data_IF_227806103517
#
_entry.id   IF_227806103517
#
_cell.length_a   1.000
_cell.length_b   1.000
_cell.length_c   1.000
_cell.angle_alpha   90.00
_cell.angle_beta   90.00
_cell.angle_gamma   90.00
#
_symmetry.space_group_name_H-M   'P 1'
#
loop_
_entity.id
_entity.type
_entity.pdbx_description
1 polymer ?
#
# COMPACT_ATOMS: atom_id res chain seq x y z
N UNK A 1 -5.17 -2.95 -0.32
CA UNK A 1 -4.17 -3.48 0.11
C UNK A 1 -4.18 -3.72 1.31
N UNK A 2 -3.20 -4.12 1.82
CA UNK A 2 -4.22 -4.84 3.75
C UNK A 2 -2.76 -4.22 4.81
N UNK A 3 -3.03 -3.81 6.15
CA UNK A 3 -1.44 -4.23 6.91
C UNK A 3 -2.13 -4.92 8.20
N UNK A 4 -1.01 -5.64 8.66
CA UNK A 4 -0.96 -6.10 10.34
C UNK A 4 -0.31 -5.63 11.56
N UNK A 5 -0.52 -6.04 12.31
CA UNK A 5 0.36 -5.89 13.50
C UNK A 5 0.15 -7.07 14.81
N UNK A 6 0.85 -7.70 15.08
CA UNK A 6 1.44 -8.65 16.01
C UNK A 6 1.72 -7.81 17.20
N UNK A 7 1.82 -8.17 18.62
CA UNK A 7 1.86 -8.54 19.94
C UNK A 7 2.23 -9.66 20.63
N UNK A 8 3.82 -10.16 21.11
CA UNK A 8 3.92 -11.21 22.27
C UNK A 8 4.12 -10.34 23.33
N UNK A 9 3.35 -10.27 24.57
CA UNK A 9 3.95 -9.66 25.92
C UNK A 9 3.72 -10.52 26.97
N UNK A 10 4.21 -10.01 28.14
CA UNK A 10 4.19 -10.91 29.63
C UNK A 10 3.00 -9.98 30.30
N UNK A 11 1.84 -9.08 29.57
CA UNK A 11 0.92 -8.50 30.39
C UNK A 11 -0.08 -8.91 28.71
N UNK A 12 -1.45 -8.46 29.58
CA UNK A 12 -2.76 -7.94 28.40
C UNK A 12 -2.25 -7.33 27.46
N UNK A 13 -1.99 -7.65 25.46
CA UNK A 13 -1.96 -7.14 24.83
C UNK A 13 -2.77 -6.25 24.12
N UNK A 14 -4.46 -6.43 24.30
CA UNK A 14 -5.01 -6.40 23.71
C UNK A 14 -5.54 -5.33 23.25
N UNK A 15 -5.58 -3.66 24.29
CA UNK A 15 -5.32 -2.48 23.72
C UNK A 15 -4.01 -1.99 22.29
N UNK A 16 -2.85 -2.56 23.34
CA UNK A 16 -1.65 -2.68 22.15
C UNK A 16 -2.10 -3.09 20.83
N UNK A 17 -2.30 -4.24 20.42
CA UNK A 17 -3.17 -5.30 19.12
C UNK A 17 -3.98 -4.37 18.91
N UNK A 18 -5.11 -3.45 19.46
CA UNK A 18 -6.41 -2.79 19.12
C UNK A 18 -5.70 -1.32 18.34
N UNK A 19 -5.01 -0.54 18.87
CA UNK A 19 -4.43 0.32 18.30
C UNK A 19 -3.25 0.10 17.34
N UNK A 20 -2.61 -0.58 17.20
CA UNK A 20 -1.28 -1.37 16.19
C UNK A 20 -2.29 -1.26 14.82
N UNK A 21 -3.33 -2.40 15.26
CA UNK A 21 -4.24 -2.20 13.82
C UNK A 21 -4.53 -1.64 13.59
N UNK A 22 -5.53 -0.57 14.33
CA UNK A 22 -5.87 0.80 13.79
C UNK A 22 -5.15 1.87 13.41
N UNK A 23 -3.98 1.68 13.61
CA UNK A 23 -2.64 2.56 12.93
C UNK A 23 -2.46 2.12 11.27
N UNK A 24 -3.00 1.13 10.87
CA UNK A 24 -2.70 0.53 9.80
C UNK A 24 -4.34 0.97 8.64
N UNK A 25 -4.86 1.63 9.52
CA UNK A 25 -6.58 1.98 8.99
C UNK A 25 -6.40 2.30 7.08
N UNK A 26 -5.11 3.51 6.91
CA UNK A 26 -4.73 4.10 5.66
C UNK A 26 -4.88 2.87 4.51
N UNK A 27 -4.13 1.78 4.97
CA UNK A 27 -3.95 0.50 4.07
C UNK A 27 -4.76 -0.09 3.42
N UNK A 28 -6.29 0.14 4.04
CA UNK A 28 -7.54 -1.06 3.55
C UNK A 28 -8.75 -0.35 4.37
N UNK A 29 -10.16 -0.88 3.89
CA UNK A 29 -11.26 -0.13 3.88
C UNK A 29 -11.95 -0.86 4.44
N UNK A 30 -12.20 -1.92 4.00
CA UNK A 30 -12.87 -3.16 3.83
C UNK A 30 -13.14 -4.41 5.21
N UNK A 31 -12.08 -4.18 5.42
CA UNK A 31 -12.04 -5.60 6.61
C UNK A 31 -11.15 -5.21 7.62
N UNK A 32 -11.54 -5.38 9.13
CA UNK A 32 -10.46 -5.67 10.14
C UNK A 32 -11.23 -6.86 10.92
N UNK A 33 -9.89 -7.27 11.70
CA UNK A 33 -9.43 -8.29 12.16
C UNK A 33 -8.86 -8.05 13.81
N UNK A 34 -9.13 -8.90 14.72
CA UNK A 34 -8.47 -9.16 15.55
C UNK A 34 -8.52 -10.61 16.07
N UNK A 35 -7.21 -11.78 16.70
CA UNK A 35 -7.34 -12.46 16.90
C UNK A 35 -6.54 -12.83 18.37
N UNK A 36 -6.05 -13.18 19.50
CA UNK A 36 -5.68 -12.99 21.03
C UNK A 36 -5.36 -14.24 21.07
N UNK A 37 -5.17 -14.96 21.96
CA UNK A 37 -4.67 -15.98 22.84
C UNK A 37 -4.24 -15.24 24.56
N UNK A 38 -4.62 -16.30 25.01
CA UNK A 38 -4.59 -16.01 26.33
C UNK A 38 -5.45 -17.23 27.53
N UNK A 39 -5.71 -17.74 28.50
CA UNK A 39 -5.89 -17.94 29.75
C UNK A 39 -7.40 -19.03 29.51
N UNK A 40 -8.19 -18.21 28.51
CA UNK A 40 -9.52 -19.17 27.88
C UNK A 40 -9.18 -19.66 26.89
N UNK A 41 -7.92 -19.62 26.11
CA UNK A 41 -7.47 -19.97 24.58
C UNK A 41 -7.52 -18.55 23.35
N UNK A 42 -8.06 -19.30 22.62
CA UNK A 42 -7.75 -18.05 21.18
C UNK A 42 -9.28 -17.67 21.29
N UNK A 43 -9.53 -16.39 21.11
CA UNK A 43 -10.24 -15.60 20.83
C UNK A 43 -9.88 -14.73 19.51
N UNK A 44 -11.35 -14.63 18.88
CA UNK A 44 -11.10 -14.13 17.08
C UNK A 44 -12.77 -12.87 16.91
N UNK A 45 -12.16 -11.73 16.53
CA UNK A 45 -13.28 -10.64 15.59
C UNK A 45 -12.83 -10.45 14.50
N UNK A 46 -14.22 -10.50 13.65
CA UNK A 46 -14.03 -9.59 11.94
C UNK A 46 -14.99 -8.81 11.74
N UNK A 47 -14.88 -8.12 11.59
CA UNK A 47 -15.64 -6.94 11.22
C UNK A 47 -15.89 -5.90 9.57
N UNK A 48 -17.04 -5.70 9.13
CA UNK A 48 -16.92 -4.62 8.28
C UNK A 48 -16.53 -3.57 8.35
N UNK A 49 -15.62 -2.98 8.28
CA UNK A 49 -15.19 -1.28 8.08
C UNK A 49 -15.59 -0.55 7.51
N UNK A 50 -16.34 -1.10 6.39
CA UNK A 50 -16.44 -0.14 5.45
C UNK A 50 -17.68 1.03 5.70
N UNK A 51 -18.76 1.11 6.26
CA UNK A 51 -19.42 2.11 7.13
C UNK A 51 -19.13 2.73 8.22
N UNK A 52 -17.93 2.02 9.04
CA UNK A 52 -17.76 2.66 10.31
C UNK A 52 -15.78 2.56 10.80
N UNK A 53 -15.43 3.48 11.08
CA UNK A 53 -14.41 3.19 11.87
C UNK A 53 -13.52 2.05 12.51
N UNK A 54 -12.62 1.67 12.00
CA UNK A 54 -12.10 0.38 13.13
C UNK A 54 -12.22 0.60 14.15
N UNK A 55 -11.72 1.33 15.06
CA UNK A 55 -12.21 1.59 16.24
C UNK A 55 -13.63 1.50 16.92
N UNK A 56 -14.61 2.30 16.44
CA UNK A 56 -15.96 1.75 16.56
C UNK A 56 -16.53 0.57 16.06
N UNK A 57 -16.26 -0.12 15.84
CA UNK A 57 -16.29 -1.79 15.50
C UNK A 57 -15.83 -2.70 16.14
N UNK A 58 -14.60 -2.72 16.39
CA UNK A 58 -14.03 -3.38 17.91
C UNK A 58 -14.24 -2.58 19.34
N UNK A 59 -14.59 -1.55 19.67
CA UNK A 59 -14.74 -1.31 20.75
C UNK A 59 -15.16 -2.45 21.87
N UNK A 60 -16.56 -3.05 21.42
CA UNK A 60 -17.01 -4.27 22.36
C UNK A 60 -16.49 -5.37 22.51
N UNK A 61 -15.68 -5.94 21.43
CA UNK A 61 -14.53 -7.07 21.17
C UNK A 61 -13.57 -6.90 22.33
N UNK A 62 -13.17 -5.65 22.74
CA UNK A 62 -11.97 -4.82 22.93
C UNK A 62 -12.21 -5.41 24.76
N UNK A 63 -13.38 -4.62 25.07
CA UNK A 63 -13.50 -5.06 26.31
C UNK A 63 -14.00 -6.42 26.73
N UNK A 64 -14.08 -7.41 26.06
CA UNK A 64 -14.33 -9.30 26.28
C UNK A 64 -12.91 -9.79 25.88
N UNK A 65 -11.99 -9.09 25.07
CA UNK A 65 -10.84 -9.79 24.92
C UNK A 65 -9.67 -9.85 26.19
N UNK A 66 -9.00 -11.05 25.98
CA UNK A 66 -8.00 -10.71 27.00
C UNK A 66 -6.73 -11.69 26.15
N UNK A 67 -5.21 -11.32 26.38
CA UNK A 67 -4.62 -11.86 26.10
C UNK A 67 -2.98 -11.63 26.06
N UNK A 68 -2.49 -12.20 25.94
CA UNK A 68 -0.48 -11.84 26.03
C UNK A 68 -0.64 -12.16 24.52
N UNK A 69 -0.47 -12.88 23.54
CA UNK A 69 -0.16 -12.64 22.10
C UNK A 69 -1.52 -12.44 21.50
N UNK A 70 -1.29 -11.74 20.02
CA UNK A 70 -2.21 -11.46 19.34
C UNK A 70 -1.32 -11.22 18.04
N UNK A 71 -2.62 -11.30 17.33
CA UNK A 71 -2.37 -10.62 15.27
C UNK A 71 -3.72 -9.95 15.32
N UNK A 72 -3.37 -8.61 14.37
CA UNK A 72 -4.61 -8.32 13.50
C UNK A 72 -4.34 -7.51 12.40
N UNK A 73 -5.10 -7.55 11.61
CA UNK A 73 -5.14 -7.04 10.35
C UNK A 73 -6.52 -5.68 10.10
N UNK A 74 -6.03 -4.81 8.70
CA UNK A 74 -6.97 -4.48 8.12
C UNK A 74 -6.70 -5.06 6.98
N UNK A 75 -8.09 -5.55 5.86
CA UNK A 75 -7.85 -5.80 4.07
C UNK A 75 -8.55 -5.31 3.97
N UNK A 76 -8.74 -5.41 2.60
CA UNK A 76 -9.66 -5.01 1.66
C UNK A 76 -9.94 -6.11 0.75
N UNK A 77 -9.81 -7.53 0.86
CA UNK A 77 -10.01 -8.47 -0.06
C UNK A 77 -10.85 -9.14 1.41
N UNK A 78 -10.12 -10.18 2.05
CA UNK A 78 -10.56 -11.48 2.23
C UNK A 78 -10.19 -10.83 3.63
N UNK A 79 -11.88 -11.40 4.88
CA UNK A 79 -11.88 -11.49 6.44
C UNK A 79 -10.40 -12.45 6.79
N UNK A 80 -10.14 -11.61 7.84
CA UNK A 80 -8.61 -12.71 8.13
C UNK A 80 -8.35 -11.68 10.03
N UNK A 81 -7.75 -12.24 11.14
CA UNK A 81 -7.04 -13.36 10.72
C UNK A 81 -8.09 -14.66 11.07
N UNK A 82 -7.37 -15.91 10.53
CA UNK A 82 -8.18 -17.29 10.50
C UNK A 82 -7.55 -17.72 11.58
N UNK A 83 -8.81 -18.56 12.29
CA UNK A 83 -8.24 -19.53 13.67
C UNK A 83 -7.98 -21.38 12.50
N UNK A 84 -7.06 -21.77 12.52
CA UNK A 84 -6.85 -22.75 12.15
C UNK A 84 -7.00 -24.31 13.21
N UNK A 85 -7.51 -25.06 13.07
CA UNK A 85 -7.31 -26.19 13.62
C UNK A 85 -6.82 -27.20 12.76
N UNK A 86 -5.46 -27.79 12.99
CA UNK A 86 -4.84 -28.66 12.21
C UNK A 86 -3.70 -29.29 12.95
N UNK A 87 -3.16 -30.93 12.39
CA UNK A 87 -2.41 -31.93 13.10
C UNK A 87 -1.22 -31.48 13.58
N UNK A 88 -0.70 -29.80 12.89
CA UNK A 88 0.13 -28.81 13.65
C UNK A 88 -0.11 -28.19 15.11
N UNK A 89 -1.80 -28.71 15.70
CA UNK A 89 -2.09 -27.76 16.59
C UNK A 89 -3.19 -26.31 15.89
N UNK A 90 -3.51 -25.65 16.95
CA UNK A 90 -4.37 -24.58 16.47
C UNK A 90 -3.67 -23.24 16.75
N UNK A 91 -3.26 -22.65 15.36
CA UNK A 91 -2.88 -21.42 15.47
C UNK A 91 -3.98 -20.34 15.10
N UNK A 92 -3.30 -19.40 14.64
CA UNK A 92 -3.87 -17.83 14.22
C UNK A 92 -2.98 -17.35 12.80
N UNK A 93 -3.75 -16.75 11.89
CA UNK A 93 -2.92 -16.69 10.88
C UNK A 93 -3.35 -15.30 9.96
N UNK A 94 -2.44 -14.39 9.26
CA UNK A 94 -3.17 -12.95 8.69
C UNK A 94 -1.83 -13.20 7.76
N UNK A 95 -2.27 -12.53 6.60
CA UNK A 95 -1.28 -12.13 5.43
C UNK A 95 -1.15 -10.95 5.19
N UNK A 96 -0.17 -10.72 4.03
CA UNK A 96 -0.36 -9.33 2.73
C UNK A 96 -0.03 -9.65 2.26
N UNK A 97 -0.49 -9.75 0.55
CA UNK A 97 0.41 -10.06 -0.41
C UNK A 97 -0.61 -10.61 -1.80
N UNK A 98 -0.28 -11.26 -2.43
CA UNK A 98 -0.73 -11.66 -3.61
C UNK A 98 -0.35 -12.92 -4.37
N UNK A 99 -0.92 -13.83 -4.71
CA UNK A 99 -0.66 -15.49 -5.22
C UNK A 99 -1.33 -14.96 -6.44
N UNK A 100 -0.28 -15.40 -7.63
CA UNK A 100 -0.13 -15.30 -8.85
C UNK A 100 -0.41 -16.80 -9.15
N UNK A 101 -0.01 -17.70 -8.67
CA UNK A 101 -0.04 -19.27 -9.44
C UNK A 101 -1.11 -19.66 -8.42
N UNK A 102 -2.27 -19.07 -7.93
CA UNK A 102 -3.27 -19.67 -7.04
C UNK A 102 -3.90 -20.85 -7.77
N UNK A 103 -4.47 -21.01 -8.74
CA UNK A 103 -5.11 -21.70 -9.25
C UNK A 103 -4.60 -23.21 -9.12
N UNK A 104 -3.16 -23.10 -9.62
CA UNK A 104 -1.88 -24.11 -9.86
C UNK A 104 -1.87 -24.57 -8.29
N UNK A 105 -1.97 -23.92 -7.11
CA UNK A 105 -1.48 -24.65 -6.03
C UNK A 105 -2.83 -24.84 -5.19
N UNK A 106 -4.10 -24.46 -5.45
CA UNK A 106 -5.25 -25.51 -5.33
C UNK A 106 -6.07 -26.40 -5.88
N UNK A 107 -5.08 -26.49 -7.03
CA UNK A 107 -5.11 -27.84 -7.96
C UNK A 107 -4.50 -29.11 -7.26
N UNK A 108 -3.14 -28.67 -6.94
CA UNK A 108 -2.16 -29.56 -6.09
C UNK A 108 -2.72 -29.99 -4.52
N UNK A 109 -3.49 -29.03 -4.17
CA UNK A 109 -4.35 -29.22 -2.47
C UNK A 109 -5.35 -30.50 -3.29
N UNK A 110 -5.98 -30.28 -3.96
CA UNK A 110 -7.27 -31.03 -4.20
C UNK A 110 -6.67 -32.27 -4.57
N UNK A 111 -5.62 -32.31 -5.57
CA UNK A 111 -5.04 -33.74 -5.66
C UNK A 111 -4.60 -34.51 -5.31
N UNK A 112 -4.34 -33.81 -3.93
CA UNK A 112 -3.56 -34.90 -2.40
C UNK A 112 -4.34 -35.42 -1.93
N UNK A 113 -5.25 -34.33 -0.97
CA UNK A 113 -5.79 -34.76 0.15
C UNK A 113 -7.09 -34.48 0.08
N UNK A 114 -8.18 -34.48 -0.72
CA UNK A 114 -9.50 -33.72 -1.03
C UNK A 114 -9.87 -32.31 0.27
N UNK A 115 -8.58 -32.12 0.01
CA UNK A 115 -9.38 -30.52 0.75
C UNK A 115 -10.32 -29.89 0.24
N UNK A 116 -10.90 -28.85 1.61
CA UNK A 116 -12.37 -28.48 1.92
C UNK A 116 -11.78 -27.43 2.20
N UNK A 117 -12.13 -26.29 1.30
CA UNK A 117 -12.44 -24.98 2.27
C UNK A 117 -13.50 -24.41 2.89
N UNK A 118 -13.49 -23.33 3.67
CA UNK A 118 -14.52 -22.63 3.78
C UNK A 118 -14.75 -21.33 4.23
N UNK A 119 -13.88 -20.71 4.29
CA UNK A 119 -13.64 -19.06 3.84
C UNK A 119 -13.59 -18.74 2.47
N UNK A 120 -15.18 -18.48 1.86
CA UNK A 120 -15.36 -18.05 0.42
C UNK A 120 -15.60 -16.48 0.35
N UNK A 121 -14.91 -15.67 -0.39
CA UNK A 121 -15.17 -14.61 -0.88
C UNK A 121 -15.27 -14.13 -2.36
N UNK A 122 -16.74 -14.01 -2.93
CA UNK A 122 -17.32 -13.84 -4.01
C UNK A 122 -17.06 -14.89 -5.13
N UNK A 123 -17.41 -15.91 -4.72
CA UNK A 123 -17.37 -17.23 -5.60
C UNK A 123 -15.51 -17.98 -5.33
N UNK A 124 -14.24 -17.01 -4.62
CA UNK A 124 -13.07 -17.50 -4.79
C UNK A 124 -12.93 -17.76 -3.21
N UNK A 125 -11.65 -18.66 -2.78
CA UNK A 125 -11.30 -19.40 -1.60
C UNK A 125 -10.59 -18.24 -1.16
N UNK A 126 -10.59 -17.78 -0.09
CA UNK A 126 -9.82 -16.88 0.68
C UNK A 126 -7.99 -17.37 0.97
N UNK A 127 -7.35 -16.55 0.47
CA UNK A 127 -6.20 -16.41 -0.24
C UNK A 127 -5.42 -16.47 1.44
N UNK A 128 -6.09 -16.13 2.55
CA UNK A 128 -4.90 -16.22 3.99
C UNK A 128 -5.28 -18.29 4.32
N UNK A 129 -6.83 -18.38 3.83
CA UNK A 129 -6.38 -20.06 4.02
C UNK A 129 -5.93 -20.89 2.74
N UNK A 130 -6.25 -20.66 1.97
CA UNK A 130 -4.93 -21.44 1.17
C UNK A 130 -3.70 -20.97 1.82
N UNK A 131 -3.14 -19.90 1.73
CA UNK A 131 -1.91 -20.17 2.89
C UNK A 131 -1.39 -21.29 3.86
N UNK A 132 -2.55 -20.83 4.83
CA UNK A 132 -3.01 -22.13 5.91
C UNK A 132 -2.74 -23.43 5.12
N UNK A 133 -3.36 -23.74 4.18
CA UNK A 133 -3.11 -25.21 3.98
C UNK A 133 -2.03 -25.96 3.74
N UNK A 134 -1.27 -24.78 2.48
CA UNK A 134 0.06 -25.12 2.71
C UNK A 134 1.13 -25.14 3.62
N UNK A 135 0.84 -24.32 4.44
CA UNK A 135 1.51 -24.78 5.72
C UNK A 135 1.07 -25.94 5.90
N UNK A 136 -0.26 -26.02 5.96
CA UNK A 136 -0.39 -27.87 7.21
C UNK A 136 0.22 -28.92 5.85
N UNK A 137 0.43 -28.79 4.34
CA UNK A 137 1.26 -29.67 3.82
C UNK A 137 1.90 -30.40 4.58
N UNK A 138 3.05 -29.64 5.53
CA UNK A 138 4.50 -30.01 6.11
C UNK A 138 3.92 -30.62 7.50
N UNK A 139 5.23 -31.02 7.83
CA UNK A 139 5.29 -31.81 9.23
C UNK A 139 5.78 -30.62 10.66
N UNK A 140 5.85 -29.29 10.11
CA UNK A 140 5.67 -28.37 11.44
C UNK A 140 5.67 -26.80 10.51
N UNK A 141 5.25 -26.18 11.66
CA UNK A 141 4.72 -24.93 11.08
C UNK A 141 5.95 -23.66 10.11
N UNK A 142 7.70 -24.12 10.65
CA UNK A 142 8.46 -23.60 10.37
C UNK A 142 8.91 -24.02 8.83
N UNK A 143 8.12 -25.53 8.38
CA UNK A 143 8.55 -25.98 7.39
C UNK A 143 7.34 -25.68 5.93
N UNK A 144 6.50 -25.71 6.64
CA UNK A 144 5.27 -24.87 6.30
C UNK A 144 5.42 -23.53 5.88
N UNK A 145 5.98 -22.36 6.17
CA UNK A 145 6.00 -21.21 6.12
C UNK A 145 7.25 -21.16 5.22
N UNK A 146 8.25 -21.72 4.94
CA UNK A 146 9.49 -21.71 4.34
C UNK A 146 9.19 -22.15 2.73
N UNK A 147 8.20 -23.42 2.89
CA UNK A 147 7.29 -24.18 1.48
C UNK A 147 6.30 -22.92 0.83
N UNK A 148 5.75 -22.45 1.51
CA UNK A 148 4.83 -20.88 0.97
C UNK A 148 5.51 -20.18 0.62
N UNK A 149 6.80 -19.73 1.43
CA UNK A 149 7.76 -18.50 0.84
C UNK A 149 8.61 -18.89 -0.29
N UNK A 150 8.97 -20.45 -0.94
CA UNK A 150 9.47 -20.85 -2.16
C UNK A 150 8.60 -21.26 -3.04
N UNK A 151 6.93 -21.56 -2.99
CA UNK A 151 5.94 -21.91 -4.27
C UNK A 151 5.32 -21.18 -4.76
N UNK A 152 5.14 -19.93 -3.39
CA UNK A 152 3.79 -18.55 -4.24
C UNK A 152 4.65 -17.61 -5.02
N UNK A 153 4.14 -17.55 -6.47
CA UNK A 153 4.22 -17.04 -6.95
C UNK A 153 3.69 -15.15 -7.19
N UNK A 154 4.44 -14.27 -6.62
CA UNK A 154 3.61 -13.11 -6.38
C UNK A 154 4.43 -12.35 -4.93
N UNK A 155 3.52 -12.11 -3.66
CA UNK A 155 4.33 -11.86 -2.79
C UNK A 155 3.64 -12.31 -1.54
N UNK A 156 4.13 -12.33 -0.59
CA UNK A 156 3.27 -13.35 0.92
C UNK A 156 3.94 -12.91 2.13
N UNK A 157 3.95 -11.84 2.47
CA UNK A 157 4.34 -11.49 3.78
C UNK A 157 3.35 -12.10 4.72
N UNK A 158 3.54 -13.02 5.91
CA UNK A 158 2.70 -12.80 6.82
C UNK A 158 2.93 -13.23 8.63
N UNK A 159 2.42 -12.97 9.22
CA UNK A 159 1.90 -13.39 10.97
C UNK A 159 1.33 -14.97 11.39
N UNK A 160 1.94 -15.43 11.85
CA UNK A 160 1.07 -17.12 12.67
C UNK A 160 1.32 -17.33 14.16
N UNK A 161 0.27 -17.41 14.67
CA UNK A 161 0.09 -17.23 16.03
C UNK A 161 -0.19 -18.22 16.75
N UNK A 162 1.00 -19.10 17.33
CA UNK A 162 0.65 -19.94 18.01
C UNK A 162 -0.10 -20.12 19.56
N UNK A 163 0.20 -21.15 20.41
CA UNK A 163 -0.13 -20.80 21.86
C UNK A 163 1.26 -20.41 22.48
N UNK A 164 2.25 -20.43 21.73
CA UNK A 164 3.65 -20.17 22.48
C UNK A 164 4.60 -18.77 22.13
N UNK A 165 3.61 -18.64 20.60
CA UNK A 165 4.26 -16.98 20.07
C UNK A 165 3.84 -16.75 19.00
N UNK A 166 4.59 -16.11 17.73
CA UNK A 166 4.32 -15.68 17.08
C UNK A 166 5.21 -15.77 15.77
N UNK A 167 5.35 -16.51 14.87
CA UNK A 167 6.39 -16.57 13.97
C UNK A 167 5.69 -15.07 12.81
N UNK A 168 6.80 -14.25 12.69
CA UNK A 168 6.70 -13.26 11.28
C UNK A 168 7.70 -13.80 10.63
N UNK A 169 7.20 -14.08 9.00
CA UNK A 169 7.69 -14.28 7.53
C UNK A 169 7.13 -12.77 6.67
N UNK A 170 8.67 -12.36 6.11
CA UNK A 170 8.55 -11.35 4.91
C UNK A 170 8.27 -12.54 3.98
N UNK A 171 7.94 -11.64 2.54
CA UNK A 171 7.85 -12.08 1.84
C UNK A 171 9.38 -12.45 1.24
N UNK A 172 9.50 -12.99 -0.37
CA UNK A 172 10.75 -14.12 -0.79
C UNK A 172 11.72 -12.77 -1.37
N UNK A 173 11.17 -11.74 -1.83
CA UNK A 173 11.65 -10.46 -2.13
C UNK A 173 11.68 -9.10 -1.32
N UNK A 174 11.21 -9.60 -0.38
CA UNK A 174 11.15 -8.52 0.78
C UNK A 174 10.20 -7.20 0.51
N UNK A 175 9.09 -7.36 -0.76
CA UNK A 175 8.68 -6.61 -1.27
C UNK A 175 7.67 -5.72 -0.70
N UNK A 176 7.09 -6.09 0.54
CA UNK A 176 6.58 -5.36 1.52
C UNK A 176 7.61 -5.59 3.19
N UNK A 177 7.07 -4.59 3.71
CA UNK A 177 8.41 -4.54 4.92
C UNK A 177 7.41 -5.23 6.12
N UNK A 178 8.21 -5.83 7.03
CA UNK A 178 8.01 -6.40 8.53
C UNK A 178 9.02 -5.90 9.51
N UNK A 179 8.54 -5.02 10.15
CA UNK A 179 9.18 -4.55 11.18
C UNK A 179 8.90 -5.24 12.87
N UNK A 180 9.69 -5.10 13.53
CA UNK A 180 9.91 -5.78 15.33
C UNK A 180 9.86 -4.51 15.88
N UNK A 181 9.30 -3.75 16.85
CA UNK A 181 9.31 -2.77 17.80
C UNK A 181 9.44 -3.79 19.11
N UNK A 182 10.45 -3.30 19.99
CA UNK A 182 10.68 -3.98 21.47
C UNK A 182 10.03 -2.84 22.45
N UNK A 183 9.45 -3.29 23.56
CA UNK A 183 9.54 -2.69 24.91
C UNK A 183 10.03 -3.62 25.67
N UNK A 184 9.95 -3.43 27.49
CA UNK A 184 11.01 -3.90 28.65
C UNK A 184 10.13 -5.39 28.55
N UNK A 185 9.13 -5.56 28.32
CA UNK A 185 8.32 -6.55 28.72
C UNK A 185 7.53 -7.47 27.51
N UNK A 186 7.74 -6.78 26.40
CA UNK A 186 7.20 -7.25 24.97
C UNK A 186 7.86 -6.74 23.66
N UNK A 187 7.48 -7.65 22.62
CA UNK A 187 7.37 -7.49 21.38
C UNK A 187 6.32 -7.30 20.15
N UNK A 188 6.61 -6.37 19.37
CA UNK A 188 5.55 -6.03 18.41
C UNK A 188 5.80 -6.54 16.88
N UNK A 189 5.37 -7.10 16.30
CA UNK A 189 5.16 -7.62 14.94
C UNK A 189 4.66 -6.65 14.22
N UNK A 190 4.88 -5.92 13.09
CA UNK A 190 4.17 -4.60 12.47
C UNK A 190 4.96 -4.62 10.56
N UNK A 191 3.42 -3.70 9.87
CA UNK A 191 3.66 -3.78 8.69
C UNK A 191 4.27 -2.76 8.49
N UNK A 192 4.11 -1.35 9.31
CA UNK A 192 4.63 0.05 9.64
C UNK A 192 5.13 0.36 10.65
N UNK A 193 5.89 1.01 10.72
CA UNK A 193 6.74 1.43 12.21
C UNK A 193 6.20 2.27 12.86
N UNK A 194 5.44 3.39 11.91
CA UNK A 194 4.56 4.49 12.66
C UNK A 194 3.96 4.03 13.57
N UNK A 195 3.31 2.63 13.70
CA UNK A 195 1.83 1.93 14.12
C UNK A 195 2.62 1.52 15.91
N UNK A 196 3.56 1.71 16.06
CA UNK A 196 4.14 1.03 17.55
C UNK A 196 4.92 2.02 17.75
N UNK A 197 5.45 3.82 17.31
CA UNK A 197 6.47 4.29 18.06
C UNK A 197 5.04 5.00 19.43
N UNK A 198 3.95 5.36 19.07
CA UNK A 198 2.73 5.92 19.64
C UNK A 198 2.28 4.81 21.08
N UNK A 199 2.67 3.60 20.77
CA UNK A 199 2.52 2.47 22.00
C UNK A 199 3.65 2.63 22.95
N UNK A 200 4.55 3.25 22.55
CA UNK A 200 6.27 3.13 23.12
C UNK A 200 7.19 2.14 23.06
N UNK A 201 6.80 1.37 21.78
CA UNK A 201 7.84 0.78 20.83
C UNK A 201 8.88 1.35 20.65
N UNK A 202 10.12 1.23 20.87
CA UNK A 202 11.24 1.65 19.94
C UNK A 202 11.94 0.37 18.88
N UNK A 203 11.85 0.93 17.68
CA UNK A 203 13.04 0.00 16.72
C UNK A 203 13.80 -0.88 16.95
N UNK A 204 13.93 -2.30 16.63
CA UNK A 204 14.34 -3.15 17.42
C UNK A 204 15.31 -3.88 15.60
N UNK A 205 14.45 -4.42 15.07
CA UNK A 205 14.93 -5.18 14.15
C UNK A 205 13.85 -4.76 12.91
N UNK A 206 13.94 -4.53 11.00
CA UNK A 206 13.55 -4.73 10.03
C UNK A 206 14.21 -6.35 9.22
N UNK A 207 13.05 -7.21 9.03
CA UNK A 207 13.39 -7.84 8.60
C UNK A 207 13.78 -8.51 7.08
N UNK A 208 15.06 -8.79 6.50
CA UNK A 208 15.41 -9.06 5.12
C UNK A 208 14.34 -9.57 3.99
N UNK A 209 14.94 -9.71 3.08
CA UNK A 209 14.01 -10.97 2.41
C UNK A 209 13.92 -12.76 2.51
N UNK A 210 12.66 -12.95 2.48
CA UNK A 210 12.54 -14.60 2.79
C UNK A 210 12.71 -14.88 3.99
N UNK A 211 13.27 -13.95 4.91
CA UNK A 211 13.47 -13.94 6.08
C UNK A 211 12.48 -14.64 7.36
N UNK A 212 12.01 -15.24 8.52
CA UNK A 212 11.42 -15.86 9.31
C UNK A 212 12.04 -15.76 10.94
N UNK A 213 11.10 -14.71 11.57
CA UNK A 213 11.44 -14.80 13.17
C UNK A 213 10.18 -15.88 13.78
N UNK A 214 10.61 -16.14 15.00
CA UNK A 214 10.03 -16.62 15.93
C UNK A 214 9.97 -15.28 16.80
N UNK A 215 8.67 -15.02 17.54
CA UNK A 215 8.97 -14.13 18.70
C UNK A 215 8.18 -14.92 19.59
N UNK A 216 8.42 -14.20 20.92
CA UNK A 216 7.51 -14.39 22.42
C UNK A 216 7.81 -13.47 22.88
N UNK A 217 7.34 -13.37 24.43
CA UNK A 217 7.32 -12.19 25.06
C UNK A 217 8.86 -11.72 25.67
N UNK A 218 9.76 -12.32 25.73
CA UNK A 218 10.99 -13.00 26.07
C UNK A 218 12.29 -12.48 24.93
N UNK A 219 11.44 -13.04 23.67
CA UNK A 219 12.85 -13.04 22.57
C UNK A 219 12.54 -13.06 20.99
N UNK A 220 13.48 -13.03 19.91
CA UNK A 220 13.13 -12.61 18.88
C UNK A 220 14.16 -13.85 18.80
N UNK A 221 13.68 -14.66 17.97
CA UNK A 221 14.29 -15.97 17.53
C UNK A 221 14.05 -16.10 16.09
N UNK A 222 15.83 -16.25 14.75
CA UNK A 222 15.98 -15.99 13.85
C UNK A 222 15.85 -17.22 13.19
N UNK A 223 14.71 -17.85 12.65
CA UNK A 223 14.49 -19.33 12.57
C UNK A 223 14.96 -19.61 10.95
N UNK A 224 14.98 -18.68 9.56
CA UNK A 224 15.41 -18.36 8.61
C UNK A 224 16.48 -16.97 8.12
N UNK A 225 17.39 -17.43 8.15
CA UNK A 225 18.02 -15.87 7.59
C UNK A 225 17.26 -14.89 6.45
N UNK A 226 17.89 -13.95 6.18
CA UNK A 226 17.42 -13.02 4.92
C UNK A 226 18.22 -13.79 3.71
N UNK A 227 17.40 -13.64 2.92
CA UNK A 227 18.19 -13.83 1.52
C UNK A 227 18.83 -12.59 1.02
N UNK A 228 20.36 -12.39 0.97
CA UNK A 228 20.98 -11.59 0.37
C UNK A 228 21.08 -10.95 -0.61
N UNK A 229 20.90 -9.84 -1.67
CA UNK A 229 20.96 -9.88 -2.77
C UNK A 229 19.47 -9.88 -3.77
N UNK A 230 18.57 -10.46 -2.93
CA UNK A 230 17.06 -10.79 -3.42
C UNK A 230 16.12 -9.63 -3.25
N UNK A 231 16.29 -8.45 -2.43
CA UNK A 231 15.65 -7.11 -1.88
C UNK A 231 14.94 -6.45 -3.43
N UNK A 232 13.98 -6.56 -3.67
CA UNK A 232 13.23 -6.12 -4.61
C UNK A 232 11.65 -4.92 -3.83
N UNK A 233 11.72 -4.30 -2.81
CA UNK A 233 10.74 -3.32 -1.89
C UNK A 233 10.37 -2.83 -2.97
N UNK A 234 9.06 -2.46 -3.00
CA UNK A 234 8.33 -1.93 -3.47
C UNK A 234 8.45 -0.01 -3.23
N UNK A 235 8.72 0.68 -4.36
CA UNK A 235 8.61 2.02 -4.74
C UNK A 235 7.40 2.30 -4.58
N UNK A 236 6.48 2.50 -4.56
CA UNK A 236 5.34 2.79 -4.11
C UNK A 236 5.04 2.61 -2.10
N UNK A 237 5.45 2.34 -1.54
CA UNK A 237 5.62 2.54 -0.52
C UNK A 237 6.20 3.93 -0.02
N UNK A 238 6.94 4.64 -0.80
CA UNK A 238 7.47 5.85 -0.35
C UNK A 238 6.51 7.25 -1.06
N UNK A 239 5.90 6.33 -2.08
CA UNK A 239 5.51 7.35 -3.36
C UNK A 239 4.11 7.93 -2.72
N UNK A 240 3.38 6.87 -2.26
CA UNK A 240 1.98 6.77 -2.34
C UNK A 240 1.68 6.09 -0.88
N UNK A 241 1.67 4.91 -0.63
CA UNK A 241 0.79 3.96 0.37
C UNK A 241 1.74 4.06 1.94
N UNK A 242 2.92 4.40 2.02
CA UNK A 242 3.86 4.15 3.37
C UNK A 242 2.91 5.79 4.43
N UNK A 243 2.96 5.64 5.71
CA UNK A 243 2.34 6.58 6.79
C UNK A 243 3.71 7.61 6.36
N UNK A 244 3.65 8.94 6.52
CA UNK A 244 4.87 9.63 6.26
C UNK A 244 5.29 9.66 7.76
N UNK A 245 5.40 9.24 9.18
CA UNK A 245 6.60 8.70 9.67
C UNK A 245 6.91 8.12 10.09
N UNK A 246 6.88 6.69 9.01
CA UNK A 246 7.23 5.68 8.71
C UNK A 246 8.51 5.73 8.18
N UNK A 247 9.21 4.24 8.26
CA UNK A 247 10.27 4.45 7.79
C UNK A 247 10.49 2.90 7.29
N UNK A 248 11.40 2.69 5.81
CA UNK A 248 11.71 1.31 5.30
C UNK A 248 12.71 1.43 4.61
N UNK A 249 13.43 0.33 4.73
CA UNK A 249 15.23 -0.03 4.94
C UNK A 249 15.84 1.50 5.35
N UNK A 250 15.60 1.74 6.26
CA UNK A 250 16.07 3.04 7.03
C UNK A 250 15.79 4.46 6.33
N UNK A 251 15.21 4.35 5.81
CA UNK A 251 14.20 5.82 4.63
C UNK A 251 13.12 6.24 5.13
N UNK A 252 13.02 6.98 5.87
CA UNK A 252 11.26 7.66 5.86
C UNK A 252 11.07 8.33 5.07
N UNK A 253 9.80 7.92 5.06
CA UNK A 253 8.47 8.45 3.94
C UNK A 253 8.25 10.23 3.69
N UNK A 254 8.29 10.71 4.98
CA UNK A 254 8.03 11.65 4.42
C UNK A 254 9.33 12.48 3.76
N UNK A 255 10.67 12.52 4.06
CA UNK A 255 12.04 12.93 3.70
C UNK A 255 12.27 12.48 2.24
N UNK A 256 11.51 11.49 2.55
CA UNK A 256 11.96 10.54 0.46
C UNK A 256 10.58 11.45 -0.42
N UNK A 257 9.56 11.97 -0.07
CA UNK A 257 8.47 12.88 -0.68
C UNK A 257 9.17 14.17 -1.13
N UNK A 258 9.73 14.70 0.19
CA UNK A 258 10.81 15.80 -0.19
C UNK A 258 11.83 16.12 -1.11
N UNK A 259 12.79 15.09 -1.11
CA UNK A 259 13.74 14.51 -2.20
C UNK A 259 13.07 14.76 -3.45
N UNK A 260 11.87 13.72 -3.33
CA UNK A 260 10.85 13.91 -4.86
C UNK A 260 11.06 14.75 -5.44
N UNK A 261 9.97 15.93 -4.36
CA UNK A 261 9.27 16.97 -4.84
C UNK A 261 10.34 18.17 -5.17
N UNK A 262 11.81 18.06 -4.49
CA UNK A 262 13.38 18.74 -4.90
C UNK A 262 13.80 18.20 -6.52
N UNK A 263 13.55 17.09 -6.85
CA UNK A 263 14.04 16.71 -7.92
C UNK A 263 13.50 16.95 -9.06
N UNK A 264 12.14 16.93 -8.92
CA UNK A 264 10.73 17.55 -9.90
C UNK A 264 11.49 18.69 -10.02
N UNK A 265 11.57 20.05 -8.89
CA UNK A 265 11.79 21.29 -9.41
C UNK A 265 13.07 21.66 -9.71
N UNK A 266 13.96 20.45 -10.03
CA UNK A 266 15.39 20.80 -10.45
C UNK A 266 15.30 20.36 -12.16
N UNK A 267 14.35 19.49 -12.28
CA UNK A 267 14.20 19.17 -13.47
C UNK A 267 12.72 20.07 -14.00
N UNK A 268 12.37 20.63 -13.86
CA UNK A 268 11.62 22.00 -14.31
C UNK A 268 12.28 23.00 -14.81
N UNK A 269 13.44 23.70 -14.11
CA UNK A 269 14.04 24.89 -13.81
C UNK A 269 13.50 25.78 -14.13
N UNK A 270 13.74 26.56 -15.42
CA UNK A 270 12.74 27.75 -15.93
C UNK A 270 11.52 27.89 -17.10
N UNK A 271 11.60 26.26 -16.98
CA UNK A 271 10.57 25.58 -17.72
C UNK A 271 9.34 26.01 -17.77
N UNK A 272 8.64 26.35 -16.58
CA UNK A 272 7.02 26.97 -16.19
C UNK A 272 7.60 28.11 -14.83
N UNK A 273 6.59 28.74 -14.74
CA UNK A 273 6.37 29.83 -14.01
C UNK A 273 5.57 29.66 -13.30
N UNK A 274 4.91 29.13 -12.12
CA UNK A 274 3.54 29.24 -11.62
C UNK A 274 3.62 29.93 -10.50
N UNK A 275 2.32 30.83 -9.66
CA UNK A 275 2.55 32.12 -8.52
C UNK A 275 2.39 30.99 -7.49
N UNK A 276 1.85 29.65 -7.95
CA UNK A 276 2.07 28.99 -6.00
C UNK A 276 2.43 27.68 -6.39
N UNK A 277 2.85 26.49 -5.51
CA UNK A 277 2.98 25.05 -5.58
C UNK A 277 2.22 24.55 -4.52
N UNK A 278 0.89 23.78 -4.98
CA UNK A 278 -0.02 22.84 -4.12
C UNK A 278 0.69 21.50 -4.59
N UNK A 279 -0.04 20.31 -3.25
CA UNK A 279 -0.40 19.56 -3.16
C UNK A 279 -1.70 19.12 -3.51
N UNK A 280 -2.03 17.81 -4.43
CA UNK A 280 -3.30 17.24 -4.15
C UNK A 280 -2.92 16.35 -2.77
N UNK A 281 -4.43 16.84 -1.46
CA UNK A 281 -4.62 16.70 -0.49
C UNK A 281 -5.34 15.01 -0.32
N UNK A 282 -4.31 13.60 0.59
CA UNK A 282 -3.45 14.32 1.19
C UNK A 282 -2.04 13.83 0.94
N UNK A 283 -1.61 12.98 -0.74
CA UNK A 283 -0.58 12.41 -0.61
C UNK A 283 0.30 13.48 -1.40
N UNK A 284 0.03 14.31 -2.33
CA UNK A 284 0.49 15.19 -3.18
C UNK A 284 1.17 15.86 -2.20
N UNK A 285 1.03 16.42 -0.67
CA UNK A 285 1.52 17.51 -0.10
C UNK A 285 3.03 17.55 0.48
N UNK A 286 3.40 16.20 0.84
CA UNK A 286 4.77 16.45 1.22
C UNK A 286 5.61 16.73 -0.28
N UNK A 287 5.43 15.92 -1.37
CA UNK A 287 6.20 16.33 -2.48
C UNK A 287 6.28 17.99 -2.84
N UNK A 288 5.04 18.40 -3.01
CA UNK A 288 4.80 19.71 -3.23
C UNK A 288 5.61 20.50 -2.39
N UNK A 289 5.87 20.56 -0.83
CA UNK A 289 6.46 21.04 -0.01
C UNK A 289 8.01 20.51 -0.21
N UNK A 290 8.29 20.10 -1.01
CA UNK A 290 9.71 19.22 -1.57
C UNK A 290 10.18 20.32 -2.81
N UNK A 291 8.70 20.36 -3.28
CA UNK A 291 9.06 21.27 -4.87
C UNK A 291 9.42 22.42 -4.61
N UNK A 292 8.13 22.84 -3.78
CA UNK A 292 8.10 24.64 -3.37
C UNK A 292 9.79 25.00 -2.56
N UNK A 293 10.12 23.86 -1.28
CA UNK A 293 11.69 24.43 -1.21
C UNK A 293 12.45 24.28 -2.14
N UNK A 294 12.56 23.77 -3.21
CA UNK A 294 13.74 23.82 -4.27
C UNK A 294 13.66 25.08 -5.07
N UNK A 295 12.74 25.17 -5.49
CA UNK A 295 12.28 26.14 -6.98
C UNK A 295 11.89 27.94 -6.00
N UNK A 296 11.83 27.85 -4.72
CA UNK A 296 11.19 28.97 -3.97
C UNK A 296 9.97 29.56 -4.45
N UNK A 297 9.19 28.98 -5.05
CA UNK A 297 7.51 29.54 -5.76
C UNK A 297 6.68 29.04 -4.23
N UNK A 298 5.67 29.80 -3.29
CA UNK A 298 5.39 29.80 -2.13
C UNK A 298 4.31 28.54 -2.49
N UNK A 299 4.58 27.59 -1.47
CA UNK A 299 3.81 26.66 -0.92
C UNK A 299 2.00 27.40 -0.75
N UNK A 300 0.94 26.81 -1.74
CA UNK A 300 -0.24 27.41 -0.87
C UNK A 300 -1.71 26.08 -1.13
N UNK A 301 -2.68 25.99 -0.34
CA UNK A 301 -3.47 25.03 -0.26
C UNK A 301 -5.16 26.14 -1.01
N UNK A 302 -4.72 26.09 -2.40
CA UNK A 302 -5.79 26.33 -3.20
C UNK A 302 -7.47 25.57 -3.18
N UNK A 303 -7.47 24.32 -2.46
CA UNK A 303 -8.45 23.72 -1.79
C UNK A 303 -8.13 22.96 -0.77
N UNK A 304 -8.71 22.98 0.08
CA UNK A 304 -9.00 21.76 1.58
C UNK A 304 -9.82 20.76 1.02
N UNK A 305 -9.48 19.57 1.95
CA UNK A 305 -10.08 18.23 1.66
C UNK A 305 -11.32 18.57 2.81
N UNK A 306 -12.51 18.20 2.56
CA UNK A 306 -13.33 18.34 3.68
C UNK A 306 -13.05 16.80 4.35
N UNK A 307 -12.88 16.84 5.95
CA UNK A 307 -12.60 16.10 6.56
C UNK A 307 -13.76 15.35 7.50
N UNK A 308 -15.26 15.88 7.22
CA UNK A 308 -16.26 15.29 7.78
C UNK A 308 -16.42 14.28 6.55
N UNK A 309 -15.89 13.10 6.76
CA UNK A 309 -16.12 12.34 5.15
C UNK A 309 -17.19 11.72 5.68
N UNK A 310 -18.20 11.61 4.74
CA UNK A 310 -18.55 10.50 4.67
C UNK A 310 -18.54 9.35 4.47
N UNK A 311 -18.44 8.20 4.80
CA UNK A 311 -18.17 7.10 4.53
C UNK A 311 -17.85 6.23 3.19
N UNK A 312 -16.83 6.04 3.02
CA UNK A 312 -16.51 5.40 1.22
C UNK A 312 -17.82 4.62 0.76
N UNK A 313 -18.47 3.96 1.52
CA UNK A 313 -19.72 3.32 1.07
C UNK A 313 -21.00 3.75 0.68
N UNK A 314 -21.03 5.41 1.23
CA UNK A 314 -21.89 6.18 0.62
C UNK A 314 -21.59 7.05 -0.97
N UNK A 315 -22.07 6.19 -1.73
CA UNK A 315 -21.85 6.18 -3.20
C UNK A 315 -23.78 6.08 -3.36
N UNK A 316 -24.15 7.13 -4.16
CA UNK A 316 -25.57 7.16 -4.55
C UNK A 316 -25.65 6.89 -5.80
N UNK A 317 -26.56 5.64 -6.22
CA UNK A 317 -26.83 4.88 -7.55
C UNK A 317 -27.35 6.36 -8.98
N UNK A 318 -27.50 7.66 -7.94
CA UNK A 318 -27.90 8.54 -8.63
C UNK A 318 -26.71 9.58 -8.98
N UNK A 319 -26.39 9.92 -10.66
CA UNK A 319 -25.26 10.60 -10.87
C UNK A 319 -24.93 12.17 -10.48
N UNK A 320 -26.44 12.65 -10.50
CA UNK A 320 -26.34 13.59 -9.78
C UNK A 320 -26.13 13.86 -8.37
N UNK A 321 -25.86 13.02 -7.65
CA UNK A 321 -26.05 13.08 -6.09
C UNK A 321 -24.21 12.28 -5.90
N UNK A 322 -24.04 11.71 -7.05
CA UNK A 322 -22.32 11.22 -7.15
C UNK A 322 -21.41 12.92 -7.47
N UNK A 323 -22.33 13.47 -8.22
CA UNK A 323 -21.43 14.85 -9.00
C UNK A 323 -21.37 15.64 -7.71
N UNK A 324 -22.12 15.76 -6.97
CA UNK A 324 -22.37 16.33 -6.07
C UNK A 324 -21.51 16.07 -4.92
N UNK A 325 -21.41 14.47 -4.41
CA UNK A 325 -20.50 14.23 -3.61
C UNK A 325 -19.45 14.77 -3.80
N UNK A 326 -18.79 14.50 -5.21
CA UNK A 326 -17.42 14.22 -5.54
C UNK A 326 -17.10 16.27 -5.48
N UNK A 327 -18.03 17.50 -5.54
CA UNK A 327 -17.95 18.36 -5.19
C UNK A 327 -17.19 18.59 -3.99
N UNK A 328 -18.30 18.28 -2.84
CA UNK A 328 -18.34 18.29 -1.49
C UNK A 328 -16.63 17.99 -0.57
N UNK A 329 -15.68 17.19 -1.54
CA UNK A 329 -14.89 16.18 -1.22
C UNK A 329 -13.67 17.29 -1.00
N UNK A 330 -13.57 18.71 -2.09
CA UNK A 330 -12.60 20.10 -2.12
C UNK A 330 -13.04 21.08 -2.33
N UNK A 331 -12.89 21.57 -1.22
CA UNK A 331 -13.78 23.33 -0.55
C UNK A 331 -12.61 24.19 -1.20
N UNK A 332 -13.00 25.21 -2.42
CA UNK A 332 -11.55 26.09 -2.74
C UNK A 332 -11.36 27.23 -2.09
N UNK A 333 -10.29 27.68 -1.96
CA UNK A 333 -10.03 28.76 -1.51
C UNK A 333 -9.79 30.04 -2.69
N UNK A 334 -10.85 30.65 -2.80
CA UNK A 334 -10.86 31.23 -4.17
C UNK A 334 -10.24 32.50 -4.17
N UNK A 335 -9.70 33.30 -3.30
CA UNK A 335 -8.48 33.95 -3.58
C UNK A 335 -7.13 33.20 -3.31
N UNK A 336 -6.73 32.16 -3.48
CA UNK A 336 -5.52 31.25 -4.37
C UNK A 336 -5.86 30.71 -5.73
N UNK A 337 -6.86 30.78 -5.71
CA UNK A 337 -6.98 30.40 -7.26
C UNK A 337 -7.25 31.34 -8.42
N UNK A 338 -7.91 32.30 -7.61
CA UNK A 338 -8.17 33.00 -9.20
C UNK A 338 -7.31 34.45 -9.85
N UNK A 339 -7.31 33.97 -10.73
CA UNK A 339 -5.99 34.79 -11.82
C UNK A 339 -4.74 34.30 -11.66
N UNK A 340 -4.71 33.17 -10.80
CA UNK A 340 -3.38 32.33 -10.74
C UNK A 340 -2.78 31.23 -11.26
N UNK A 341 -1.96 30.91 -11.51
CA UNK A 341 -1.41 29.84 -12.54
C UNK A 341 -0.75 28.97 -11.24
N UNK A 342 -1.53 27.90 -11.46
CA UNK A 342 -0.93 26.60 -10.17
C UNK A 342 -0.62 25.79 -10.83
N UNK A 343 0.66 25.15 -10.29
CA UNK A 343 1.52 23.77 -10.46
C UNK A 343 0.99 23.06 -9.15
N UNK A 344 0.62 22.27 -9.36
CA UNK A 344 -0.27 20.78 -8.45
C UNK A 344 0.64 19.76 -8.67
N UNK A 345 1.15 19.41 -7.62
CA UNK A 345 1.85 17.55 -7.55
C UNK A 345 0.90 16.82 -6.63
N UNK A 346 0.55 15.66 -7.14
CA UNK A 346 0.19 14.34 -6.89
C UNK A 346 0.99 13.37 -7.04
N UNK A 347 0.61 12.20 -6.42
CA UNK A 347 1.45 10.75 -6.16
C UNK A 347 1.72 10.12 -7.42
N UNK A 348 0.57 10.17 -8.19
CA UNK A 348 0.65 9.20 -9.50
C UNK A 348 -1.04 10.00 -10.57
N UNK A 349 -0.97 9.12 -11.44
CA UNK A 349 -2.00 9.14 -12.17
C UNK A 349 -2.32 8.00 -12.91
N UNK A 350 -3.65 7.61 -12.41
CA UNK A 350 -3.85 6.15 -12.47
C UNK A 350 -5.05 6.05 -13.60
N UNK A 351 -6.12 6.37 -13.32
CA UNK A 351 -7.06 6.59 -14.70
C UNK A 351 -7.35 8.02 -14.84
N UNK A 352 -6.69 8.86 -14.36
CA UNK A 352 -6.72 10.05 -14.76
C UNK A 352 -8.66 10.86 -14.25
N UNK A 353 -9.28 10.25 -13.85
CA UNK A 353 -10.87 10.80 -14.04
C UNK A 353 -10.63 12.18 -12.42
N UNK A 354 -10.30 11.58 -11.13
CA UNK A 354 -9.96 12.40 -9.90
C UNK A 354 -9.46 14.09 -10.02
N UNK A 355 -8.41 13.35 -11.33
CA UNK A 355 -7.46 14.74 -11.36
C UNK A 355 -8.05 15.50 -12.86
N UNK A 356 -8.38 14.90 -13.36
CA UNK A 356 -9.20 15.38 -14.92
C UNK A 356 -10.35 16.82 -14.22
N UNK A 357 -11.43 15.77 -12.52
CA UNK A 357 -12.63 16.75 -12.40
C UNK A 357 -11.67 18.03 -11.26
N UNK A 358 -10.15 17.82 -10.72
CA UNK A 358 -9.96 18.84 -9.77
C UNK A 358 -9.28 19.68 -10.77
N UNK A 359 -9.17 19.51 -11.98
CA UNK A 359 -8.51 20.71 -13.00
C UNK A 359 -9.51 20.95 -13.48
N UNK A 360 -10.87 20.48 -13.96
CA UNK A 360 -12.04 21.34 -14.13
C UNK A 360 -12.37 21.89 -13.72
N UNK A 361 -12.54 21.78 -12.12
CA UNK A 361 -12.66 22.76 -10.61
C UNK A 361 -12.28 23.55 -10.84
N UNK A 362 -10.47 23.54 -10.60
CA UNK A 362 -9.63 25.17 -10.35
C UNK A 362 -10.19 25.67 -11.69
N UNK A 363 -10.11 25.60 -12.96
CA UNK A 363 -10.29 26.24 -13.94
C UNK A 363 -12.23 26.78 -13.80
N UNK A 364 -12.63 26.28 -13.34
CA UNK A 364 -13.69 26.80 -13.28
C UNK A 364 -14.17 27.92 -11.79
N UNK A 365 -13.10 27.90 -11.10
CA UNK A 365 -13.02 28.32 -10.10
C UNK A 365 -12.02 30.10 -10.63
N UNK A 366 -11.72 29.93 -11.66
CA UNK A 366 -10.85 31.29 -12.36
C UNK A 366 -9.25 31.08 -12.52
N UNK A 367 -8.61 29.56 -11.90
CA UNK A 367 -7.37 29.70 -12.45
C UNK A 367 -7.04 29.92 -13.94
N UNK A 368 -5.78 30.60 -14.16
CA UNK A 368 -5.32 30.76 -15.68
C UNK A 368 -4.73 29.84 -15.88
N UNK A 369 -4.00 29.09 -14.97
CA UNK A 369 -3.21 27.62 -15.52
C UNK A 369 -2.53 26.92 -14.58
N UNK A 370 -3.00 25.09 -15.10
CA UNK A 370 -3.08 24.12 -14.37
C UNK A 370 -2.04 23.74 -14.69
N UNK A 371 -0.29 23.51 -14.28
CA UNK A 371 0.66 22.94 -14.55
C UNK A 371 0.51 21.38 -13.54
N UNK A 372 0.59 20.17 -13.92
CA UNK A 372 0.54 18.57 -13.19
C UNK A 372 1.85 17.94 -13.50
N UNK A 373 2.75 17.66 -11.93
CA UNK A 373 3.42 17.50 -11.42
C UNK A 373 3.52 15.92 -10.72
N UNK A 374 3.08 14.60 -11.62
CA UNK A 374 2.94 13.19 -10.66
C UNK A 374 4.07 12.81 -10.32
N UNK A 375 4.52 12.50 -8.86
CA UNK A 375 5.56 11.93 -8.40
C UNK A 375 6.20 10.89 -7.90
N UNK A 376 5.53 10.68 -9.33
CA UNK A 376 6.51 9.15 -10.25
C UNK A 376 5.99 8.97 -11.78
N UNK A 377 6.64 8.13 -12.33
CA UNK A 377 6.89 8.11 -13.62
C UNK A 377 5.27 7.53 -13.98
N UNK A 378 5.16 7.76 -15.60
CA UNK A 378 4.17 7.26 -15.76
C UNK A 378 3.67 5.56 -15.64
N UNK A 379 2.34 4.77 -14.90
CA UNK A 379 2.14 3.57 -15.09
C UNK A 379 1.73 2.67 -16.03
N UNK A 380 2.97 1.74 -16.66
CA UNK A 380 2.21 1.45 -18.10
C UNK A 380 1.56 -0.07 -17.85
N UNK A 381 2.00 -0.79 -16.54
CA UNK A 381 1.54 -1.96 -15.44
C UNK A 381 1.02 -2.33 -14.24
N UNK A 382 -0.10 -3.16 -14.66
CA UNK A 382 -0.93 -3.18 -13.15
C UNK A 382 0.09 -4.09 -12.14
N UNK A 383 0.04 -3.47 -11.12
CA UNK A 383 0.78 -4.35 -10.33
C UNK A 383 0.58 -6.15 -10.23
N UNK A 384 1.79 -6.71 -10.48
CA UNK A 384 2.05 -8.01 -10.81
C UNK A 384 2.12 -8.74 -8.93
N UNK A 385 2.21 -8.18 -8.00
CA UNK A 385 2.72 -8.33 -6.94
C UNK A 385 2.09 -8.35 -5.35
N UNK A 386 1.73 -7.31 -5.89
CA UNK A 386 0.81 -6.57 -4.84
C UNK A 386 -0.74 -6.35 -4.79
N UNK A 387 -1.81 -6.63 -4.17
CA UNK A 387 -2.95 -5.91 -4.43
C UNK A 387 -3.14 -4.41 -4.01
N UNK A 388 -2.35 -3.45 -4.57
CA UNK A 388 -2.14 -1.91 -4.06
C UNK A 388 -3.47 -1.43 -5.07
N UNK A 389 -4.03 -1.82 -6.28
CA UNK A 389 -5.01 -1.72 -6.97
C UNK A 389 -5.97 -2.20 -7.28
N UNK A 390 -7.23 -1.81 -6.88
CA UNK A 390 -8.68 -2.24 -7.42
C UNK A 390 -8.72 -2.51 -8.98
N UNK A 391 -7.64 -2.09 -9.65
CA UNK A 391 -7.61 -2.73 -11.20
C UNK A 391 -7.80 -3.91 -11.77
N UNK A 392 -9.11 -4.26 -12.22
CA UNK A 392 -9.03 -5.48 -12.77
C UNK A 392 -8.37 -5.93 -14.27
N UNK A 393 -8.38 -4.30 -14.75
CA UNK A 393 -7.59 -4.80 -16.51
C UNK A 393 -6.78 -3.65 -16.44
N UNK A 394 -5.53 -3.62 -17.34
CA UNK A 394 -4.16 -2.44 -17.23
C UNK A 394 -5.19 -1.57 -18.11
N UNK A 395 -6.71 -1.92 -19.11
CA UNK A 395 -6.92 -0.73 -19.64
C UNK A 395 -7.95 0.59 -18.83
N UNK A 396 -7.67 0.40 -17.00
CA UNK A 396 -7.68 1.00 -16.03
C UNK A 396 -6.58 2.10 -16.09
N UNK A 397 -5.85 1.65 -16.53
CA UNK A 397 -4.45 2.68 -16.42
C UNK A 397 -4.72 3.55 -17.78
N UNK A 398 -5.03 5.12 -17.85
CA UNK A 398 -4.86 6.43 -18.59
C UNK A 398 -3.45 5.96 -19.80
N UNK A 399 -2.65 5.58 -19.27
CA UNK A 399 -1.20 5.61 -20.44
C UNK A 399 -1.88 4.38 -20.79
N UNK A 400 -2.20 3.48 -20.81
CA UNK A 400 -2.70 1.72 -21.96
C UNK A 400 -4.10 2.25 -22.42
N UNK A 401 -4.86 3.06 -22.19
CA UNK A 401 -5.63 3.70 -23.56
C UNK A 401 -5.29 4.33 -23.94
N UNK A 402 -4.22 5.69 -24.12
CA UNK A 402 -3.28 6.21 -24.92
C UNK A 402 -2.83 5.77 -25.32
N UNK A 403 -1.83 4.46 -25.35
CA UNK A 403 -1.38 3.96 -25.77
C UNK A 403 -1.93 2.58 -26.87
N UNK A 404 -2.77 2.36 -26.62
CA UNK A 404 -4.20 1.57 -27.40
C UNK A 404 -4.71 2.27 -28.18
N UNK A 405 -4.76 3.44 -28.52
CA UNK A 405 -5.60 4.29 -29.23
C UNK A 405 -4.45 4.83 -30.24
N UNK A 406 -3.56 5.04 -29.93
CA UNK A 406 -2.38 5.37 -30.72
C UNK A 406 -1.76 4.11 -31.32
N UNK A 407 -1.42 3.15 -30.99
CA UNK A 407 -1.02 1.84 -31.90
C UNK A 407 -2.10 0.79 -32.47
N UNK A 408 -2.95 1.65 -32.58
CA UNK A 408 -4.53 0.81 -32.91
C UNK A 408 -4.97 -0.61 -32.61
N UNK A 409 -4.23 -1.14 -31.19
CA UNK A 409 -4.45 -2.47 -30.73
C UNK A 409 -3.73 -3.19 -29.62
N UNK A 410 -3.50 -4.20 -29.78
CA UNK A 410 -2.89 -4.91 -28.34
C UNK A 410 -0.95 -4.62 -28.82
N UNK A 411 -0.71 -3.85 -27.90
CA UNK A 411 1.14 -3.34 -27.85
C UNK A 411 1.87 -4.60 -27.28
N UNK A 412 2.48 -4.84 -27.99
CA UNK A 412 4.19 -5.88 -27.81
C UNK A 412 4.97 -5.38 -26.19
N UNK A 413 5.68 -5.88 -25.55
CA UNK A 413 6.38 -5.87 -24.77
C UNK A 413 7.99 -4.74 -25.15
N UNK A 414 7.84 -4.80 -25.89
CA UNK A 414 9.36 -4.05 -27.20
C UNK A 414 8.29 -2.62 -27.18
N UNK A 415 7.53 -2.38 -27.69
CA UNK A 415 6.95 -0.97 -27.82
C UNK A 415 6.59 -0.57 -26.38
N UNK A 416 6.29 -1.09 -25.46
CA UNK A 416 5.98 -0.49 -24.17
C UNK A 416 7.07 -0.60 -23.67
N UNK A 417 7.99 -0.95 -23.81
CA UNK A 417 9.26 -0.60 -23.32
C UNK A 417 9.75 0.61 -24.02
N UNK A 418 9.74 1.40 -25.17
CA UNK A 418 10.00 2.61 -25.93
C UNK A 418 8.97 3.76 -24.98
N UNK A 419 7.25 3.37 -24.45
CA UNK A 419 6.79 3.93 -23.97
C UNK A 419 7.62 4.45 -22.53
N UNK A 420 8.39 3.40 -22.21
CA UNK A 420 8.65 3.78 -20.46
C UNK A 420 10.00 4.64 -20.86
N UNK A 421 10.64 4.92 -21.81
CA UNK A 421 11.76 6.05 -22.28
C UNK A 421 11.16 6.99 -22.19
N UNK A 422 11.68 7.71 -21.43
CA UNK A 422 11.46 9.38 -21.59
C UNK A 422 12.02 10.62 -22.47
N UNK A 423 13.34 9.56 -23.29
CA UNK A 423 13.69 9.73 -24.82
C UNK A 423 13.36 9.72 -26.15
N UNK A 424 12.12 8.80 -25.96
CA UNK A 424 11.23 8.33 -26.71
C UNK A 424 10.37 9.43 -27.61
N UNK A 425 10.14 9.10 -28.79
CA UNK A 425 9.24 10.10 -29.05
C UNK A 425 7.64 9.19 -28.89
N UNK A 426 7.60 8.22 -28.90
CA UNK A 426 6.30 7.55 -28.46
C UNK A 426 5.82 7.97 -26.98
N UNK A 427 6.96 7.92 -26.05
CA UNK A 427 6.89 8.80 -24.67
C UNK A 427 6.07 10.38 -24.82
N UNK A 428 6.80 11.01 -25.28
CA UNK A 428 6.45 11.88 -25.69
C UNK A 428 4.88 12.49 -26.12
N UNK A 429 4.71 11.74 -27.18
CA UNK A 429 3.28 11.74 -27.33
C UNK A 429 2.09 11.08 -26.61
N UNK A 430 2.35 10.17 -25.92
CA UNK A 430 1.64 9.53 -24.97
C UNK A 430 1.45 10.41 -23.37
N UNK A 431 2.68 11.34 -23.44
CA UNK A 431 2.12 12.57 -22.28
C UNK A 431 1.50 13.60 -22.89
N UNK A 432 1.94 13.91 -24.00
CA UNK A 432 1.25 14.89 -24.51
C UNK A 432 -0.58 15.23 -25.06
N UNK A 433 -0.96 13.31 -25.15
CA UNK A 433 -2.02 13.05 -25.38
C UNK A 433 -2.77 13.13 -23.65
N UNK A 434 -2.25 12.56 -22.78
CA UNK A 434 -2.51 12.73 -21.47
C UNK A 434 -2.95 14.20 -20.90
N UNK A 435 -2.16 15.05 -21.09
CA UNK A 435 -2.28 16.26 -20.87
C UNK A 435 -3.23 16.97 -21.53
N UNK A 436 -3.58 16.73 -23.14
CA UNK A 436 -4.51 16.97 -24.08
C UNK A 436 -6.20 16.66 -23.04
N UNK A 437 -6.39 15.66 -23.08
CA UNK A 437 -7.41 14.92 -22.68
C UNK A 437 -7.96 15.51 -21.00
N UNK A 438 -6.54 15.46 -20.38
CA UNK A 438 -7.28 15.96 -18.97
C UNK A 438 -7.13 17.67 -18.60
N UNK A 439 -6.86 18.24 -20.14
CA UNK A 439 -7.19 19.43 -19.74
C UNK A 439 -6.12 20.38 -19.07
N UNK A 440 -4.61 19.47 -18.72
CA UNK A 440 -3.66 19.98 -18.34
C UNK A 440 -3.00 21.49 -19.09
N UNK A 441 -2.82 22.87 -18.45
CA UNK A 441 -1.53 23.65 -19.16
C UNK A 441 -0.58 22.96 -19.41
N UNK A 442 0.14 21.62 -18.66
CA UNK A 442 1.41 21.43 -19.16
C UNK A 442 1.27 19.90 -18.22
N UNK A 443 2.05 18.47 -18.31
CA UNK A 443 2.44 17.63 -17.70
C UNK A 443 4.01 17.47 -17.82
N UNK A 444 3.91 16.91 -16.80
CA UNK A 444 5.55 16.24 -16.29
C UNK A 444 5.57 15.13 -15.44
N UNK A 445 5.91 13.53 -15.82
CA UNK A 445 6.37 12.96 -15.00
C UNK A 445 7.60 13.58 -14.41
N UNK A 446 7.25 12.53 -12.83
CA UNK A 446 9.06 12.30 -12.32
C UNK A 446 9.36 11.23 -13.46
N UNK A 447 11.15 11.39 -13.38
CA UNK A 447 11.88 10.04 -14.28
C UNK A 447 12.29 9.09 -13.26
N UNK A 448 12.38 8.06 -13.66
CA UNK A 448 12.50 6.89 -12.95
C UNK A 448 13.98 6.97 -12.12
N UNK A 449 14.69 7.52 -12.92
CA UNK A 449 15.98 7.64 -12.18
C UNK A 449 16.34 8.49 -10.97
N UNK A 450 15.37 9.94 -11.30
CA UNK A 450 15.45 10.47 -10.21
C UNK A 450 14.44 10.25 -9.00
N UNK A 451 13.56 9.43 -9.56
CA UNK A 451 12.52 8.76 -8.00
C UNK A 451 13.62 7.79 -7.73
N UNK A 452 14.42 6.76 -8.41
CA UNK A 452 15.32 5.86 -7.70
C UNK A 452 16.27 6.85 -6.29
N UNK A 453 16.90 7.81 -6.92
CA UNK A 453 17.88 8.45 -6.00
C UNK A 453 17.18 8.84 -5.69
N UNK A 454 15.97 9.40 -5.23
CA UNK A 454 15.20 10.40 -3.88
C UNK A 454 14.82 8.96 -3.17
N UNK A 455 14.80 7.77 -3.42
CA UNK A 455 14.39 6.74 -2.41
C UNK A 455 15.93 6.74 -1.57
N UNK A 456 17.08 6.63 -2.58
CA UNK A 456 18.36 6.43 -1.87
C UNK A 456 19.14 5.32 -1.43
N UNK A 457 18.15 4.12 -1.75
CA UNK A 457 18.89 2.81 -1.64
C UNK A 457 19.43 2.19 -3.01
N UNK A 458 20.00 1.12 -3.13
CA UNK A 458 20.67 0.86 -4.33
C UNK A 458 19.18 0.12 -5.50
N UNK A 459 19.37 1.06 -6.57
CA UNK A 459 18.55 0.77 -7.23
C UNK A 459 18.18 -0.74 -7.55
N UNK A 460 18.88 -1.43 -7.68
CA UNK A 460 18.51 -3.20 -7.77
C UNK A 460 17.78 -3.57 -6.82
N UNK A 461 17.43 -3.05 -5.82
CA UNK A 461 16.73 -3.60 -4.70
C UNK A 461 15.50 -2.80 -4.95
N UNK A 462 14.73 -2.11 -5.49
CA UNK A 462 13.88 -1.05 -5.55
C UNK A 462 13.14 -2.18 -6.75
N UNK A 463 12.09 -2.45 -6.72
CA UNK A 463 10.82 -2.63 -7.43
C UNK A 463 9.86 -1.64 -7.95
N UNK A 464 10.30 -1.99 -9.79
CA UNK A 464 9.67 -1.12 -10.33
C UNK A 464 9.02 -0.89 -11.66
N UNK A 465 8.55 -2.64 -10.89
CA UNK A 465 7.62 -3.46 -12.34
C UNK A 465 6.33 -2.38 -13.11
N UNK A 466 5.58 -1.56 -12.02
CA UNK A 466 4.64 -1.01 -12.21
C UNK A 466 4.98 0.47 -13.75
N UNK A 467 6.19 0.83 -13.76
CA UNK A 467 6.53 1.43 -14.49
C UNK A 467 7.36 1.31 -16.12
N UNK A 468 8.04 0.19 -15.42
CA UNK A 468 8.91 -0.56 -16.63
C UNK A 468 8.91 -2.03 -16.68
N UNK A 469 8.19 -2.40 -16.50
CA UNK A 469 8.12 -3.79 -16.42
C UNK A 469 9.16 -4.58 -15.93
N UNK A 470 9.96 -4.24 -15.32
CA UNK A 470 11.35 -5.10 -14.65
C UNK A 470 10.81 -5.63 -13.76
N UNK A 471 11.45 -7.50 -13.52
CA UNK A 471 10.95 -8.23 -12.74
C UNK A 471 12.22 -8.60 -11.42
#
# INVERSE_FOLDING_TARGET
MGGFFGVASKQDCVLELFYGVDYHSHLGTRRGGMAVYGEDGFYRAIHNIENSPFRTKFDHDVSEMKGYLGIGCISDYDPQPLLIQSHLGSFAITTVGKVNNYEELLKGLFEKDHSHFQEMTNGQINVTELVAALICEKESIVEGIKYVQDVVDGSMTMLVMTKEGIYGARDRYGRTPLVIGKKDDSYCLSFESHAYINLGYTDYKELGPCEVVYVTSEEVEEIRPARTGKMKICSFLWVYYGYPTSAYEGVNVEEMRYRCGSMLAKRDGDSVHPDIVAGVPDSGIAHAIGYANESGIPYARPFIKYTPTWPRSFMPTNQSQRDLIARMKLIPVQALIEDKKLLLIDDSIVRGTQLRETTEFLYRSGAKEVHIRPACPPLLYGCKYLNFSRSKSEMDLITRRVIQEQEGGEVSAEVLKEYSDPCSDRYANMIEEIRRIQNFTSLRYHRLDDLLESIGIDPSQVCTYCFDGRE
#
